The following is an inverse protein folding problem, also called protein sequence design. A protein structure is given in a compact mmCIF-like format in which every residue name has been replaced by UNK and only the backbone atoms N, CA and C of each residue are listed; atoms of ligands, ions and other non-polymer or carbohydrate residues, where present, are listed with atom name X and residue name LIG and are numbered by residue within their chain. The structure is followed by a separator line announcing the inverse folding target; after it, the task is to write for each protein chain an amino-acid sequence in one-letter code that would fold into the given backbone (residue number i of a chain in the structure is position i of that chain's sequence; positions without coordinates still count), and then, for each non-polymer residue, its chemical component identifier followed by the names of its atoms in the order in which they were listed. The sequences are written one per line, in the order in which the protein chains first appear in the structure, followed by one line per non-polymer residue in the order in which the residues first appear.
data_IF_750130071326
#
_entry.id   IF_750130071326
#
_cell.length_a   1.000
_cell.length_b   1.000
_cell.length_c   1.000
_cell.angle_alpha   90.00
_cell.angle_beta   90.00
_cell.angle_gamma   90.00
#
_symmetry.space_group_name_H-M   'P 1'
#
loop_
_entity.id
_entity.type
_entity.pdbx_description
1 polymer ?
#
# COMPACT_ATOMS: atom_id res chain seq x y z
N UNK A 1 10.24 -8.39 9.97
CA UNK A 1 10.98 -7.15 9.35
C UNK A 1 9.99 -6.00 8.86
N UNK A 2 9.67 -4.54 9.23
CA UNK A 2 9.18 -3.62 8.42
C UNK A 2 9.48 -3.29 7.21
N UNK A 3 8.28 -3.06 5.97
CA UNK A 3 8.62 -2.37 5.12
C UNK A 3 7.16 -1.32 4.74
N UNK A 4 8.21 -0.52 3.86
CA UNK A 4 7.26 0.46 3.29
C UNK A 4 6.98 0.18 1.73
N UNK A 5 5.71 0.43 1.78
CA UNK A 5 5.10 0.38 0.03
C UNK A 5 4.52 1.47 -0.42
N UNK A 6 5.39 2.06 -0.87
CA UNK A 6 4.60 3.42 -1.93
C UNK A 6 4.38 3.29 -3.30
N UNK A 7 3.07 3.24 -3.35
CA UNK A 7 2.34 2.89 -4.69
C UNK A 7 1.70 4.56 -5.29
N UNK A 8 2.18 4.66 -6.16
CA UNK A 8 1.33 6.08 -6.90
C UNK A 8 0.34 5.32 -7.81
N UNK A 9 -0.59 5.89 -8.37
CA UNK A 9 -1.86 5.79 -9.05
C UNK A 9 -1.17 6.03 -10.49
N UNK A 10 -1.95 5.16 -11.54
CA UNK A 10 -1.67 6.00 -12.92
C UNK A 10 -2.31 7.48 -12.99
N UNK A 11 -1.77 8.53 -12.99
CA UNK A 11 -2.66 9.90 -13.39
C UNK A 11 -3.71 9.78 -13.93
N UNK A 12 -3.80 9.25 -15.02
CA UNK A 12 -5.13 9.54 -16.53
C UNK A 12 -5.99 8.54 -16.08
N UNK A 13 -6.15 7.35 -14.95
CA UNK A 13 -7.04 6.36 -14.83
C UNK A 13 -7.69 6.48 -13.45
N UNK A 14 -8.53 6.95 -13.04
CA UNK A 14 -8.70 7.41 -11.34
C UNK A 14 -10.14 6.70 -11.13
N UNK A 15 -11.08 6.12 -12.21
CA UNK A 15 -12.02 5.08 -12.24
C UNK A 15 -11.53 3.91 -11.68
N UNK A 16 -10.05 3.44 -11.82
CA UNK A 16 -9.66 2.34 -11.24
C UNK A 16 -9.38 1.83 -10.42
N UNK A 17 -9.27 2.58 -9.79
CA UNK A 17 -8.93 3.01 -8.34
C UNK A 17 -10.74 2.75 -7.37
N UNK A 18 -12.01 3.06 -7.92
CA UNK A 18 -12.93 3.10 -7.38
C UNK A 18 -13.80 1.74 -7.85
N UNK A 19 -13.38 1.53 -9.02
CA UNK A 19 -13.53 0.08 -9.23
C UNK A 19 -12.95 -0.82 -8.62
N UNK A 20 -11.90 -0.92 -8.68
CA UNK A 20 -10.85 -1.70 -7.60
C UNK A 20 -11.15 -2.05 -6.20
N UNK A 21 -11.84 -1.00 -5.57
CA UNK A 21 -11.50 -0.51 -4.11
C UNK A 21 -12.40 -1.70 -3.42
N UNK A 22 -13.75 -2.10 -3.31
CA UNK A 22 -14.12 -2.85 -2.62
C UNK A 22 -13.39 -4.59 -2.76
N UNK A 23 -12.69 -5.36 -3.84
CA UNK A 23 -11.78 -6.22 -3.57
C UNK A 23 -10.45 -5.79 -2.96
N UNK A 24 -9.96 -4.40 -3.23
CA UNK A 24 -8.75 -3.93 -2.39
C UNK A 24 -8.91 -4.20 -1.02
N UNK A 25 -9.65 -3.77 -0.37
CA UNK A 25 -10.41 -3.46 0.85
C UNK A 25 -10.51 -5.04 1.68
N UNK A 26 -11.48 -5.94 1.05
CA UNK A 26 -11.62 -7.06 1.36
C UNK A 26 -10.28 -7.86 1.67
N UNK A 27 -9.29 -7.80 0.40
CA UNK A 27 -7.77 -8.54 0.58
C UNK A 27 -7.06 -7.26 1.80
N UNK A 28 -7.07 -6.28 2.20
CA UNK A 28 -6.05 -5.80 2.85
C UNK A 28 -7.02 -5.83 4.31
N UNK A 29 -8.07 -6.07 4.70
CA UNK A 29 -8.58 -6.37 6.11
C UNK A 29 -8.01 -8.05 6.42
N UNK A 30 -8.25 -8.75 5.51
CA UNK A 30 -7.59 -10.13 5.74
C UNK A 30 -5.72 -9.90 5.98
N UNK A 31 -5.83 -9.15 5.86
CA UNK A 31 -3.76 -9.50 6.24
C UNK A 31 -3.31 -9.09 7.37
N UNK A 32 -2.64 -9.76 8.11
CA UNK A 32 -2.37 -9.72 9.11
C UNK A 32 -0.64 -9.17 9.55
N UNK A 33 -0.48 -8.88 8.05
CA UNK A 33 1.14 -8.16 8.01
C UNK A 33 0.94 -6.62 8.05
N UNK A 34 -0.29 -6.28 7.40
CA UNK A 34 -0.68 -4.52 7.83
C UNK A 34 -0.65 -3.99 9.28
N UNK A 35 0.57 -2.93 9.16
CA UNK A 35 0.72 -2.30 10.70
C UNK A 35 -0.12 -0.95 10.27
N UNK A 36 0.06 -0.29 8.85
CA UNK A 36 -0.69 1.00 8.67
C UNK A 36 -0.74 0.73 7.01
N UNK A 37 -2.17 1.43 6.53
CA UNK A 37 -1.95 1.48 5.32
C UNK A 37 -3.16 2.54 5.26
N UNK A 38 -3.47 3.55 4.02
CA UNK A 38 -3.89 4.22 3.63
C UNK A 38 -3.89 4.96 2.33
N UNK A 39 -4.77 5.36 1.85
CA UNK A 39 -4.51 6.29 0.94
C UNK A 39 -3.63 7.45 0.67
N UNK A 40 -2.55 7.88 -0.14
CA UNK A 40 -2.13 9.33 -0.23
C UNK A 40 -3.01 10.62 -0.95
N UNK A 41 -3.45 11.69 -0.64
CA UNK A 41 -3.51 12.53 -1.33
C UNK A 41 -2.90 13.69 -2.50
N UNK A 42 -3.66 13.99 -2.88
CA UNK A 42 -3.08 15.21 -3.75
C UNK A 42 -3.03 16.14 -2.64
N UNK A 43 -2.42 17.70 -3.34
CA UNK A 43 -2.71 18.59 -2.37
C UNK A 43 -3.77 19.52 -2.22
N UNK A 44 -5.13 18.96 -2.89
CA UNK A 44 -6.04 18.92 -2.18
C UNK A 44 -6.78 18.74 -1.33
N UNK A 45 -6.19 17.61 -0.66
CA UNK A 45 -6.69 17.27 0.65
C UNK A 45 -7.63 16.11 0.38
N UNK A 46 -8.08 15.67 -1.17
CA UNK A 46 -9.45 14.81 -1.45
C UNK A 46 -9.01 13.58 -2.62
N UNK A 47 -8.32 14.26 -3.54
CA UNK A 47 -7.85 13.60 -4.91
C UNK A 47 -6.89 12.43 -4.63
N UNK A 48 -7.24 10.97 -5.36
CA UNK A 48 -6.36 10.05 -4.46
C UNK A 48 -5.01 9.94 -5.34
N UNK A 49 -3.48 10.22 -5.15
CA UNK A 49 -2.67 10.36 -5.42
C UNK A 49 -1.74 8.63 -5.20
N UNK A 50 -1.96 7.98 -4.54
CA UNK A 50 -1.72 6.03 -4.32
C UNK A 50 -2.12 6.08 -3.22
N UNK A 51 -1.09 4.53 -2.52
CA UNK A 51 -1.02 4.20 -1.33
C UNK A 51 0.27 4.08 -0.49
N UNK A 52 0.30 4.04 1.16
CA UNK A 52 1.27 3.66 1.67
C UNK A 52 0.77 2.84 2.51
N UNK A 53 1.64 1.58 2.54
CA UNK A 53 1.14 0.37 3.28
C UNK A 53 2.73 0.51 4.23
N UNK A 54 2.73 0.10 5.36
CA UNK A 54 3.68 -0.49 6.28
C UNK A 54 2.96 -1.62 6.69
N UNK A 55 4.20 -2.82 5.91
CA UNK A 55 3.59 -4.36 6.52
C UNK A 55 4.69 -5.14 7.32
N UNK A 56 4.67 -5.83 8.09
CA UNK A 56 5.33 -6.99 8.93
C UNK A 56 5.58 -7.70 8.54
N UNK A 57 6.64 -8.42 7.40
CA UNK A 57 6.43 -9.71 7.08
C UNK A 57 8.17 -9.93 6.55
N UNK A 58 8.97 -11.50 6.83
CA UNK A 58 10.28 -11.63 7.04
C UNK A 58 11.24 -10.88 6.09
N UNK A 59 10.95 -10.84 4.63
CA UNK A 59 11.69 -10.47 4.19
C UNK A 59 11.58 -9.39 2.59
N UNK A 60 11.93 -9.16 1.65
CA UNK A 60 11.88 -8.29 0.53
C UNK A 60 11.11 -9.37 -0.40
N UNK A 61 11.35 -10.72 -0.36
CA UNK A 61 10.51 -11.09 -1.24
C UNK A 61 9.10 -11.70 -0.89
N UNK A 62 8.72 -11.58 0.15
CA UNK A 62 7.50 -11.70 0.84
C UNK A 62 6.85 -10.36 0.55
N UNK A 63 7.21 -9.09 0.64
CA UNK A 63 6.67 -8.04 0.46
C UNK A 63 6.63 -7.51 -0.86
N UNK A 64 7.33 -8.17 -1.76
CA UNK A 64 7.17 -8.28 -3.31
C UNK A 64 5.74 -9.07 -3.51
N UNK A 65 5.69 -10.51 -2.74
CA UNK A 65 4.70 -11.15 -2.56
C UNK A 65 3.17 -10.52 -2.35
N UNK A 66 3.21 -9.83 -1.33
CA UNK A 66 2.02 -8.83 -0.79
C UNK A 66 1.88 -8.02 -1.92
N UNK A 67 2.38 -7.53 -2.57
CA UNK A 67 2.09 -6.46 -3.32
C UNK A 67 1.18 -7.15 -4.65
N UNK A 68 1.89 -7.83 -5.22
CA UNK A 68 1.53 -8.88 -6.23
C UNK A 68 0.30 -9.53 -6.39
N UNK A 69 -0.13 -9.91 -4.85
CA UNK A 69 -1.46 -10.44 -4.53
C UNK A 69 -2.72 -9.29 -4.55
N UNK A 70 -2.46 -7.77 -4.16
CA UNK A 70 -3.38 -6.79 -4.22
C UNK A 70 -3.93 -6.57 -5.18
N UNK A 71 -5.25 -6.56 -5.34
CA UNK A 71 -6.23 -6.57 -6.24
C UNK A 71 -6.34 -5.22 -7.70
N UNK A 72 -5.52 -3.97 -6.60
CA UNK A 72 -4.97 -3.15 -7.24
C UNK A 72 -4.14 -2.96 -8.01
N UNK A 73 -2.91 -3.97 -7.60
CA UNK A 73 -1.60 -4.09 -8.52
C UNK A 73 -2.08 -4.94 -9.65
N UNK A 74 -3.23 -5.89 -9.90
CA UNK A 74 -3.66 -7.04 -10.36
C UNK A 74 -4.59 -6.28 -11.58
N UNK A 75 -5.28 -4.75 -10.63
CA UNK A 75 -5.81 -4.39 -11.77
C UNK A 75 -5.21 -3.24 -12.66
N UNK A 76 -3.19 -3.17 -12.60
CA UNK A 76 -2.88 -2.28 -13.04
C UNK A 76 -3.27 -1.06 -12.57
N UNK A 77 -3.40 -0.95 -11.31
CA UNK A 77 -3.60 0.97 -10.75
C UNK A 77 -2.86 1.24 -11.03
N UNK A 78 -1.35 1.01 -10.52
CA UNK A 78 -0.13 1.39 -9.87
C UNK A 78 0.39 1.88 -11.38
N UNK A 79 1.27 2.90 -11.23
CA UNK A 79 1.78 4.07 -12.23
C UNK A 79 3.42 3.55 -12.17
N UNK A 80 3.63 3.38 -10.03
CA UNK A 80 5.45 3.01 -9.80
C UNK A 80 5.07 2.34 -8.61
N UNK A 81 5.68 1.08 -8.14
CA UNK A 81 5.68 0.69 -6.91
C UNK A 81 6.95 0.84 -5.99
N UNK A 82 7.54 1.79 -4.98
CA UNK A 82 8.50 1.51 -4.28
C UNK A 82 8.48 0.46 -2.88
N UNK A 83 9.40 -0.39 -2.45
CA UNK A 83 9.92 -1.19 -1.76
C UNK A 83 10.76 -1.21 -1.12
N UNK A 84 10.59 -0.28 0.54
CA UNK A 84 11.75 -0.26 1.39
C UNK A 84 11.83 -1.29 2.45
N UNK A 85 12.77 -1.61 3.26
CA UNK A 85 12.33 -2.11 4.45
C UNK A 85 12.87 -0.57 5.35
N UNK A 86 12.04 -0.66 6.44
CA UNK A 86 11.56 0.64 7.43
C UNK A 86 12.06 0.11 8.70
N UNK A 87 12.17 1.37 9.06
CA UNK A 87 12.29 1.49 10.61
C UNK A 87 11.72 2.09 11.50
N UNK A 88 10.65 1.87 12.63
CA UNK A 88 9.86 2.53 12.50
C UNK A 88 10.21 2.88 14.37
N UNK A 89 10.70 4.20 14.51
CA UNK A 89 12.01 4.51 15.61
C UNK A 89 10.55 5.54 16.40
N UNK A 90 9.77 6.37 16.02
CA UNK A 90 9.02 7.50 16.80
C UNK A 90 7.32 6.92 15.81
N UNK A 91 6.77 7.57 17.07
CA UNK A 91 6.77 7.62 18.62
C UNK A 91 7.34 6.23 19.14
N UNK A 92 8.30 6.21 20.61
CA UNK A 92 9.29 4.97 20.82
C UNK A 92 7.97 4.54 21.35
N UNK A 93 7.79 2.72 20.89
CA UNK A 93 7.31 1.68 21.32
C UNK A 93 5.83 1.70 20.33
N UNK A 94 6.14 2.25 19.10
CA UNK A 94 4.61 2.42 17.95
C UNK A 94 5.07 1.49 17.47
N UNK A 95 5.85 0.72 16.83
CA UNK A 95 6.12 -0.74 16.04
C UNK A 95 6.26 -2.10 16.77
N UNK A 96 5.56 -1.97 17.73
CA UNK A 96 5.09 -2.97 18.78
C UNK A 96 4.05 -4.01 18.26
#
# INVERSE_FOLDING_TARGET
MLFVLYCLDQPDRPERRLANRPAHLEFARAQPAIRMAGPMLKDDGESMLGSLFVIDVPDLAAAQAFTAADPYTRAGLWASVAIHPFRWLLPEGAAR
#
